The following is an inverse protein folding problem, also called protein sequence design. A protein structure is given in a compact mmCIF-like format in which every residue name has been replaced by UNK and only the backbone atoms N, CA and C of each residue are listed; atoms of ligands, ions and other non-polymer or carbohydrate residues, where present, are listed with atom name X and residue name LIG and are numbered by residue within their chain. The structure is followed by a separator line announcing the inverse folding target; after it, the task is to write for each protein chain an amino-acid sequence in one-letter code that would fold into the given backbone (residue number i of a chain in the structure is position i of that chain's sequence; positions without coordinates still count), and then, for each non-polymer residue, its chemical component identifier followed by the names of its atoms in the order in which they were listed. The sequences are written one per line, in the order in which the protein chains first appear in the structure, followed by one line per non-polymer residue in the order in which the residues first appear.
data_IF_974916325988
#
_entry.id   IF_974916325988
#
_cell.length_a   1.000
_cell.length_b   1.000
_cell.length_c   1.000
_cell.angle_alpha   90.00
_cell.angle_beta   90.00
_cell.angle_gamma   90.00
#
_symmetry.space_group_name_H-M   'P 1'
#
loop_
_entity.id
_entity.type
_entity.pdbx_description
1 polymer ?
#
# COMPACT_ATOMS: atom_id res chain seq x y z
N UNK A 1 -16.19 0.36 -5.46
CA UNK A 1 -15.41 0.05 -4.67
C UNK A 1 -15.94 1.45 -3.64
N UNK A 2 -16.35 0.79 -2.15
CA UNK A 2 -16.57 1.88 -1.14
C UNK A 2 -15.15 1.98 -0.14
N UNK A 3 -14.50 2.99 -0.11
CA UNK A 3 -14.29 3.26 1.30
C UNK A 3 -14.39 3.88 2.30
N UNK A 4 -14.07 3.86 3.19
CA UNK A 4 -14.24 4.24 4.81
C UNK A 4 -12.76 4.02 5.72
N UNK A 5 -13.51 5.44 6.11
CA UNK A 5 -12.23 5.61 7.42
C UNK A 5 -12.70 5.92 8.68
N UNK A 6 -12.35 5.08 9.52
CA UNK A 6 -12.63 4.16 10.52
C UNK A 6 -12.29 5.14 11.83
N UNK A 7 -11.29 6.14 11.68
CA UNK A 7 -10.54 6.76 12.60
C UNK A 7 -11.55 8.41 12.28
N UNK A 8 -12.48 8.86 11.18
CA UNK A 8 -13.03 10.17 10.81
C UNK A 8 -13.94 9.97 10.44
N UNK A 9 -15.39 10.12 11.60
CA UNK A 9 -16.38 10.09 11.57
C UNK A 9 -17.07 11.07 10.56
N UNK A 10 -16.46 12.10 10.42
CA UNK A 10 -17.30 13.00 9.53
C UNK A 10 -17.23 13.43 8.05
N UNK A 11 -16.09 12.22 7.75
CA UNK A 11 -15.92 11.78 5.58
C UNK A 11 -16.99 11.09 5.79
N UNK A 12 -17.60 11.32 4.51
CA UNK A 12 -18.54 9.94 3.85
C UNK A 12 -17.82 9.31 3.10
N UNK A 13 -18.26 7.86 3.01
CA UNK A 13 -17.49 6.60 2.32
C UNK A 13 -17.41 7.64 1.29
N UNK A 14 -16.29 7.01 0.07
CA UNK A 14 -15.50 7.68 -1.03
C UNK A 14 -15.70 6.44 -2.47
N UNK A 15 -16.98 6.74 -2.45
CA UNK A 15 -16.83 5.14 -3.64
C UNK A 15 -16.31 5.50 -4.97
N UNK A 16 -15.32 4.48 -5.28
CA UNK A 16 -14.19 4.82 -6.21
C UNK A 16 -14.21 3.56 -6.91
N UNK A 17 -13.62 3.95 -8.34
CA UNK A 17 -13.12 2.46 -9.41
C UNK A 17 -11.91 2.19 -8.75
N UNK A 18 -11.50 0.67 -9.23
CA UNK A 18 -9.68 0.21 -8.41
C UNK A 18 -9.72 -0.76 -9.65
N UNK A 19 -8.66 -0.67 -10.21
CA UNK A 19 -7.69 -1.26 -11.08
C UNK A 19 -7.51 -2.84 -10.75
N UNK A 20 -7.80 -3.71 -10.73
CA UNK A 20 -8.06 -5.14 -10.41
C UNK A 20 -6.03 -5.64 -11.04
N UNK A 21 -5.82 -5.33 -12.54
CA UNK A 21 -4.56 -5.56 -12.90
C UNK A 21 -3.61 -4.93 -11.93
N UNK A 22 -3.68 -4.18 -11.31
CA UNK A 22 -2.31 -3.72 -10.60
C UNK A 22 -2.22 -4.60 -9.23
N UNK A 23 -2.88 -5.54 -8.92
CA UNK A 23 -2.62 -6.90 -7.89
C UNK A 23 -1.67 -7.98 -8.42
N UNK A 24 -2.02 -7.89 -9.44
CA UNK A 24 -0.38 -9.27 -10.08
C UNK A 24 0.34 -8.36 -10.70
N UNK A 25 0.77 -6.92 -10.62
CA UNK A 25 2.07 -6.92 -11.53
C UNK A 25 3.43 -6.57 -10.32
N UNK A 26 4.44 -6.73 -10.81
CA UNK A 26 5.81 -6.64 -9.62
C UNK A 26 6.04 -5.56 -9.17
N UNK A 27 5.20 -4.30 -9.72
CA UNK A 27 6.22 -2.90 -9.33
C UNK A 27 4.70 -2.19 -8.67
N UNK A 28 4.63 -0.82 -7.47
CA UNK A 28 3.86 -0.61 -6.82
C UNK A 28 2.56 0.19 -7.82
N UNK A 29 2.91 0.31 -9.12
CA UNK A 29 2.08 0.75 -9.89
C UNK A 29 1.97 -0.31 -11.22
N UNK A 30 1.00 0.04 -12.22
CA UNK A 30 0.64 -0.55 -13.29
C UNK A 30 2.25 -0.23 -14.28
N UNK A 31 2.68 -1.40 -15.01
CA UNK A 31 3.66 -0.80 -16.02
C UNK A 31 3.24 0.31 -17.13
N UNK A 32 4.51 1.18 -17.44
CA UNK A 32 4.49 2.02 -18.02
C UNK A 32 3.04 2.03 -19.65
N UNK A 33 3.96 0.78 -19.99
CA UNK A 33 2.97 0.51 -21.20
C UNK A 33 1.11 0.78 -21.06
N UNK A 34 0.82 0.25 -19.59
CA UNK A 34 -0.37 -0.56 -19.45
C UNK A 34 -1.01 1.24 -18.96
N UNK A 35 0.04 1.93 -18.86
CA UNK A 35 -0.33 2.87 -17.92
C UNK A 35 -0.88 4.25 -19.48
N UNK A 36 0.03 4.08 -20.47
CA UNK A 36 -0.22 4.33 -21.68
C UNK A 36 -1.32 4.03 -22.28
N UNK A 37 -1.54 2.78 -22.21
CA UNK A 37 -2.49 2.04 -23.04
C UNK A 37 -3.77 2.80 -22.77
N UNK A 38 -3.79 2.76 -21.55
CA UNK A 38 -5.43 3.13 -20.52
C UNK A 38 -5.80 4.67 -20.88
N UNK A 39 -4.30 5.64 -20.78
CA UNK A 39 -4.42 6.96 -21.22
C UNK A 39 -4.89 7.06 -22.59
N UNK A 40 -4.35 6.08 -23.53
CA UNK A 40 -5.12 6.43 -24.86
C UNK A 40 -6.57 6.13 -25.42
N UNK A 41 -6.61 4.89 -24.58
CA UNK A 41 -8.35 4.22 -24.25
C UNK A 41 -8.73 5.00 -24.22
N UNK A 42 -8.95 5.85 -23.05
CA UNK A 42 -9.76 7.40 -22.16
C UNK A 42 -9.64 8.57 -23.08
N UNK A 43 -8.67 8.59 -23.83
CA UNK A 43 -8.98 9.77 -24.36
C UNK A 43 -9.38 9.86 -25.60
N UNK A 44 -9.72 8.89 -26.48
CA UNK A 44 -10.94 8.71 -27.52
C UNK A 44 -12.21 9.01 -26.88
N UNK A 45 -12.74 8.23 -25.63
CA UNK A 45 -14.08 9.06 -25.65
C UNK A 45 -13.85 10.42 -25.47
N UNK A 46 -12.97 11.68 -25.28
CA UNK A 46 -12.86 12.76 -25.11
C UNK A 46 -12.14 13.69 -26.58
N UNK A 47 -12.65 12.81 -27.72
CA UNK A 47 -11.76 13.35 -28.99
C UNK A 47 -12.72 14.41 -29.43
N UNK A 48 -13.78 14.35 -29.42
CA UNK A 48 -14.42 15.56 -29.72
C UNK A 48 -14.25 17.25 -29.31
N UNK A 49 -13.34 17.20 -27.77
CA UNK A 49 -12.58 18.28 -27.43
C UNK A 49 -11.55 18.97 -28.27
N UNK A 50 -11.76 19.91 -28.90
CA UNK A 50 -10.50 20.53 -29.75
C UNK A 50 -9.28 20.86 -28.94
N UNK A 51 -10.02 21.86 -27.84
CA UNK A 51 -8.80 22.29 -27.12
C UNK A 51 -8.14 21.19 -26.25
N UNK A 52 -7.06 21.72 -26.13
CA UNK A 52 -6.14 20.70 -26.04
C UNK A 52 -6.12 20.75 -24.33
N UNK A 53 -6.43 21.58 -23.29
CA UNK A 53 -5.85 22.02 -22.39
C UNK A 53 -7.65 21.11 -21.55
N UNK A 54 -8.34 21.52 -22.56
CA UNK A 54 -9.88 21.25 -22.12
C UNK A 54 -10.09 19.66 -22.14
N UNK A 55 -9.45 19.32 -22.82
CA UNK A 55 -9.04 18.05 -23.36
C UNK A 55 -8.49 16.95 -21.96
N UNK A 56 -7.71 17.78 -21.93
CA UNK A 56 -6.56 17.30 -20.41
C UNK A 56 -7.58 17.45 -19.07
N UNK A 57 -8.06 18.41 -18.98
CA UNK A 57 -8.55 18.80 -17.50
C UNK A 57 -10.03 17.83 -17.77
N UNK A 58 -10.46 17.44 -18.72
CA UNK A 58 -11.73 16.36 -18.68
C UNK A 58 -10.99 15.08 -18.27
N UNK A 59 -10.06 14.42 -19.00
CA UNK A 59 -9.27 13.37 -18.82
C UNK A 59 -8.89 13.11 -17.38
N UNK A 60 -8.46 14.17 -16.21
CA UNK A 60 -7.95 14.31 -15.64
C UNK A 60 -9.06 14.12 -14.19
N UNK A 61 -10.70 14.40 -14.85
CA UNK A 61 -11.50 14.29 -13.92
C UNK A 61 -12.32 12.96 -14.24
N UNK A 62 -11.81 12.10 -15.09
CA UNK A 62 -12.25 10.60 -15.57
C UNK A 62 -12.40 9.90 -14.76
N UNK A 63 -13.05 9.13 -14.19
CA UNK A 63 -13.23 7.85 -13.26
C UNK A 63 -12.39 7.06 -13.25
N UNK A 64 -11.82 6.67 -14.59
CA UNK A 64 -11.10 5.00 -15.01
C UNK A 64 -10.02 5.98 -14.95
N UNK A 65 -9.62 7.01 -15.64
CA UNK A 65 -7.99 7.81 -15.09
C UNK A 65 -7.53 7.57 -13.84
N UNK A 66 -8.91 8.22 -12.74
CA UNK A 66 -8.52 8.25 -11.26
C UNK A 66 -8.70 6.97 -10.52
N UNK A 67 -8.73 6.00 -11.41
CA UNK A 67 -9.11 4.41 -10.87
C UNK A 67 -7.61 4.13 -9.72
N UNK A 68 -8.04 3.57 -8.59
CA UNK A 68 -7.19 3.37 -7.69
C UNK A 68 -6.07 1.90 -7.84
N UNK A 69 -4.95 2.34 -7.77
CA UNK A 69 -3.81 1.14 -8.20
C UNK A 69 -4.06 0.10 -6.49
N UNK A 70 -4.37 -0.94 -6.53
CA UNK A 70 -4.60 -1.51 -5.25
C UNK A 70 -3.55 -2.99 -5.07
N UNK A 71 -3.04 -3.35 -4.27
CA UNK A 71 -1.75 -4.30 -3.84
C UNK A 71 -2.73 -5.13 -2.66
N UNK A 72 -2.34 -6.35 -2.82
CA UNK A 72 -2.10 -7.06 -1.81
C UNK A 72 -1.31 -6.24 -0.77
N UNK A 73 -2.43 -6.46 0.97
CA UNK A 73 -1.24 -6.28 1.97
C UNK A 73 -1.25 -7.31 2.96
N UNK A 74 -0.88 -8.05 2.48
CA UNK A 74 -0.78 -9.72 3.34
C UNK A 74 0.63 -9.70 4.27
N UNK A 75 1.51 -8.78 3.51
CA UNK A 75 3.09 -8.43 4.84
C UNK A 75 3.38 -7.28 4.25
N UNK A 76 3.75 -6.29 5.07
CA UNK A 76 3.78 -5.63 5.13
C UNK A 76 5.07 -4.76 5.84
N UNK A 77 6.69 -4.26 5.23
CA UNK A 77 7.74 -3.83 5.58
C UNK A 77 7.54 -2.71 7.35
N UNK A 78 8.52 -2.90 8.16
CA UNK A 78 7.87 -1.98 8.87
C UNK A 78 7.81 -0.77 9.09
N UNK A 79 8.53 0.15 8.23
CA UNK A 79 8.62 1.43 7.26
C UNK A 79 7.14 1.11 7.49
N UNK A 80 6.79 0.83 6.44
CA UNK A 80 5.38 0.97 6.02
C UNK A 80 4.36 0.63 7.02
N UNK A 81 4.68 -0.29 7.99
CA UNK A 81 3.62 -0.38 9.05
C UNK A 81 3.37 0.81 10.08
N UNK A 82 4.65 2.04 10.11
CA UNK A 82 4.50 3.21 10.94
C UNK A 82 3.59 4.06 10.84
N UNK A 83 3.06 4.64 12.26
CA UNK A 83 1.72 5.15 12.59
C UNK A 83 0.19 3.82 12.86
N UNK A 84 0.03 2.76 12.09
CA UNK A 84 -0.58 1.73 11.91
C UNK A 84 -0.85 0.61 13.25
N UNK A 85 -1.51 0.53 13.64
CA UNK A 85 -1.75 -0.30 14.85
C UNK A 85 -2.64 -1.42 14.50
N UNK A 86 -2.33 -2.57 14.83
CA UNK A 86 -3.23 -3.99 14.79
C UNK A 86 -3.50 -4.78 16.12
N UNK A 87 -4.76 -5.42 16.10
CA UNK A 87 -4.84 -5.92 17.31
C UNK A 87 -4.16 -6.95 17.32
N UNK A 88 -3.24 -7.97 15.98
CA UNK A 88 -2.72 -9.44 16.32
C UNK A 88 -1.62 -8.97 15.00
N UNK A 89 -0.58 -8.87 15.58
CA UNK A 89 0.84 -8.76 14.86
C UNK A 89 2.05 -9.77 14.78
N UNK A 90 2.49 -10.21 13.48
CA UNK A 90 3.48 -11.01 13.11
C UNK A 90 4.75 -10.57 12.64
N UNK A 91 5.83 -10.87 13.17
CA UNK A 91 7.05 -9.76 12.85
C UNK A 91 8.03 -10.58 12.81
N UNK A 92 8.25 -10.79 11.23
CA UNK A 92 9.52 -11.88 10.68
C UNK A 92 10.82 -10.93 10.61
N UNK A 93 11.41 -11.43 11.13
CA UNK A 93 12.92 -10.58 10.85
C UNK A 93 13.59 -11.02 9.86
N UNK A 94 13.12 -11.57 9.13
CA UNK A 94 13.88 -12.72 7.74
C UNK A 94 15.13 -13.25 8.06
N UNK A 95 16.17 -12.76 7.27
CA UNK A 95 17.73 -13.03 7.02
C UNK A 95 18.60 -12.45 8.33
N UNK A 96 18.94 -12.35 9.67
CA UNK A 96 19.80 -11.56 10.32
C UNK A 96 20.43 -12.63 10.79
N UNK A 97 22.05 -12.47 10.70
CA UNK A 97 23.18 -12.22 11.51
C UNK A 97 23.74 -12.25 12.77
N UNK A 98 24.35 -12.90 13.54
CA UNK A 98 24.68 -12.10 15.25
C UNK A 98 25.46 -10.86 14.98
N UNK A 99 26.04 -10.66 13.79
CA UNK A 99 26.99 -8.93 13.56
C UNK A 99 25.91 -8.44 13.37
N UNK A 100 24.51 -8.43 12.77
CA UNK A 100 23.55 -7.38 12.82
C UNK A 100 22.46 -7.47 13.49
N UNK A 101 22.78 -7.66 14.88
CA UNK A 101 22.00 -7.70 16.18
C UNK A 101 22.60 -6.37 16.73
N UNK A 102 22.25 -4.84 16.01
CA UNK A 102 23.27 -4.04 16.11
C UNK A 102 21.64 -3.07 16.64
N UNK A 103 21.66 -1.75 17.74
CA UNK A 103 21.12 -0.48 17.40
C UNK A 103 19.74 -0.36 16.86
N UNK A 104 20.44 -0.33 15.47
CA UNK A 104 19.59 0.03 14.56
C UNK A 104 18.51 -1.56 14.15
N UNK A 105 18.48 -2.90 14.69
CA UNK A 105 18.19 -3.52 14.51
C UNK A 105 17.22 -3.49 15.68
N UNK A 106 17.49 -3.38 16.79
CA UNK A 106 16.47 -2.86 17.97
C UNK A 106 15.47 -1.85 17.73
N UNK A 107 16.25 -1.02 17.13
CA UNK A 107 14.69 0.22 16.45
C UNK A 107 13.80 -0.45 15.61
N UNK A 108 14.18 -1.17 14.53
CA UNK A 108 14.03 -1.64 13.92
C UNK A 108 12.09 -2.45 14.64
N UNK A 109 13.15 -2.95 15.37
CA UNK A 109 12.20 -4.36 15.91
C UNK A 109 11.31 -3.70 16.98
N UNK A 110 11.74 -2.46 18.01
CA UNK A 110 10.68 -1.71 18.62
C UNK A 110 9.60 -0.82 17.65
N UNK A 111 9.97 -0.53 16.57
CA UNK A 111 9.07 -0.61 15.41
C UNK A 111 7.59 -0.92 15.25
N UNK A 112 8.32 -2.60 14.91
CA UNK A 112 7.63 -3.75 14.80
C UNK A 112 6.51 -3.92 15.83
N UNK A 113 6.94 -4.36 17.21
CA UNK A 113 6.86 -4.83 18.19
C UNK A 113 5.14 -3.40 18.81
N UNK A 114 5.83 -2.40 18.82
CA UNK A 114 4.42 -1.22 19.36
C UNK A 114 3.34 -1.14 18.80
N UNK A 115 3.70 -2.32 17.19
CA UNK A 115 2.28 -2.02 16.09
C UNK A 115 0.71 -2.72 16.88
N UNK A 116 1.50 -4.16 17.43
CA UNK A 116 0.66 -4.75 18.39
C UNK A 116 0.10 -4.56 19.46
N UNK A 117 -1.60 -4.24 19.25
CA UNK A 117 -2.17 -3.90 20.55
C UNK A 117 -2.52 -4.74 21.68
N UNK A 118 -2.88 -5.93 21.03
CA UNK A 118 -3.06 -7.23 21.93
C UNK A 118 -2.43 -8.49 22.16
N UNK A 119 -1.41 -8.86 20.67
CA UNK A 119 -1.53 -10.01 20.60
C UNK A 119 -0.11 -9.69 19.21
N UNK A 120 1.43 -10.22 20.25
CA UNK A 120 2.32 -10.14 19.21
C UNK A 120 3.36 -11.37 18.90
N UNK A 121 3.72 -11.70 17.82
CA UNK A 121 4.27 -13.22 17.60
C UNK A 121 5.31 -12.93 16.35
N UNK A 122 6.52 -13.58 17.16
CA UNK A 122 8.07 -13.48 17.02
C UNK A 122 8.18 -14.39 15.91
N UNK A 123 8.24 -14.62 14.91
CA UNK A 123 8.11 -15.52 13.48
C UNK A 123 9.56 -15.69 13.10
N UNK A 124 10.21 -16.89 13.52
CA UNK A 124 12.01 -17.33 12.99
C UNK A 124 12.69 -16.59 13.84
N UNK A 125 12.68 -15.84 15.02
CA UNK A 125 13.61 -15.33 15.71
C UNK A 125 14.73 -15.87 16.64
N UNK A 126 15.80 -15.50 17.25
CA UNK A 126 16.55 -16.39 17.29
C UNK A 126 16.30 -16.72 18.71
N UNK A 127 17.09 -17.88 19.04
CA UNK A 127 16.31 -18.75 20.70
C UNK A 127 17.00 -17.75 21.29
N UNK A 128 18.22 -16.98 21.29
CA UNK A 128 18.86 -16.13 22.68
C UNK A 128 17.55 -15.13 22.92
N UNK A 129 16.63 -14.96 21.79
CA UNK A 129 15.76 -13.87 22.32
C UNK A 129 14.48 -14.11 23.29
N UNK A 130 14.70 -15.97 23.28
CA UNK A 130 13.53 -16.34 24.66
C UNK A 130 14.30 -16.81 26.45
N UNK A 131 13.96 -16.36 27.32
CA UNK A 131 14.25 -16.77 28.55
C UNK A 131 14.31 -18.61 28.23
N UNK A 132 15.94 -19.05 28.92
CA UNK A 132 16.27 -20.94 28.96
C UNK A 132 15.65 -21.24 30.08
#
# INVERSE_FOLDING_TARGET
VTLEFVDIDEIEPITCRVILDSLYTDGPNLPYESQKALYEEIALDYADIMDKKDRLEAIKKDPYYNALQIKFAFAITCHKAQGGQWPIVFVDQGYINDDMLDLEFLRWLYTGVTRATKELFLVNFNENFYPS
#
